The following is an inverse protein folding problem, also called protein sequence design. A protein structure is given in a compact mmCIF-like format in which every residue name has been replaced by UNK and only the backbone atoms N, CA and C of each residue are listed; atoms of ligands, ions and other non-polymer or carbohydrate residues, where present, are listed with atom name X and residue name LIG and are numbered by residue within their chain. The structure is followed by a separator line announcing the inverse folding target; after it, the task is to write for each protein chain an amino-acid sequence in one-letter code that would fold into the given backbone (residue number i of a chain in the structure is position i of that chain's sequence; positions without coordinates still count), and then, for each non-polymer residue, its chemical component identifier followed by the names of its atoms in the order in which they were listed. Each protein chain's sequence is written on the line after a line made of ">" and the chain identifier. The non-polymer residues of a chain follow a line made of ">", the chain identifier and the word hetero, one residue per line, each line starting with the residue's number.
data_IF_769852519578
#
_entry.id   IF_769852519578
#
_cell.length_a   1.000
_cell.length_b   1.000
_cell.length_c   1.000
_cell.angle_alpha   90.00
_cell.angle_beta   90.00
_cell.angle_gamma   90.00
#
_symmetry.space_group_name_H-M   'P 1'
#
loop_
_entity.id
_entity.type
_entity.pdbx_description
1 polymer ?
#
# COMPACT_ATOMS: atom_id res chain seq x y z
N UNK A 1 9.03 -8.99 -16.25
CA UNK A 1 9.96 -7.24 -16.70
C UNK A 1 10.26 -7.09 -15.04
N UNK A 2 9.14 -7.14 -13.96
CA UNK A 2 9.57 -6.39 -12.91
C UNK A 2 10.66 -6.80 -11.47
N UNK A 3 10.66 -8.12 -11.62
CA UNK A 3 11.77 -8.92 -11.21
C UNK A 3 12.78 -9.68 -11.85
N UNK A 4 12.85 -9.84 -12.93
CA UNK A 4 13.44 -10.32 -13.71
C UNK A 4 13.20 -11.65 -13.30
N UNK A 5 13.60 -12.61 -14.15
CA UNK A 5 12.86 -14.36 -14.65
C UNK A 5 13.16 -15.22 -13.15
N UNK A 6 14.72 -15.36 -12.52
CA UNK A 6 15.26 -16.23 -11.51
C UNK A 6 14.44 -15.58 -10.32
N UNK A 7 13.89 -14.57 -9.91
CA UNK A 7 13.13 -14.01 -9.18
C UNK A 7 12.28 -14.07 -9.31
N UNK A 8 11.27 -13.81 -9.86
CA UNK A 8 9.94 -14.24 -10.36
C UNK A 8 9.64 -15.72 -10.22
N UNK A 9 10.33 -16.56 -10.43
CA UNK A 9 10.18 -18.04 -10.34
C UNK A 9 10.06 -18.20 -9.09
N UNK A 10 11.39 -17.63 -8.29
CA UNK A 10 11.62 -18.07 -6.45
C UNK A 10 10.51 -17.55 -6.05
N UNK A 11 9.78 -16.00 -6.13
CA UNK A 11 8.53 -15.85 -5.59
C UNK A 11 7.55 -16.07 -5.58
N UNK A 12 7.13 -16.62 -7.02
CA UNK A 12 5.58 -17.19 -7.18
C UNK A 12 5.97 -18.71 -6.50
N UNK A 13 6.75 -19.01 -6.40
CA UNK A 13 6.86 -20.58 -6.11
C UNK A 13 6.83 -20.66 -4.50
N UNK A 14 6.82 -19.72 -3.87
CA UNK A 14 6.68 -19.34 -2.47
C UNK A 14 4.96 -18.46 -1.89
N UNK A 15 4.67 -18.29 -2.76
CA UNK A 15 3.71 -17.07 -2.61
C UNK A 15 2.30 -18.24 -1.90
N UNK A 16 1.86 -18.12 -1.25
CA UNK A 16 0.53 -18.80 -0.16
C UNK A 16 0.97 -20.59 -0.41
N UNK A 17 2.42 -20.30 0.00
CA UNK A 17 2.43 -21.72 0.33
C UNK A 17 3.54 -22.04 1.99
N UNK A 18 2.99 -23.28 2.41
CA UNK A 18 3.53 -22.98 4.03
C UNK A 18 4.61 -22.78 4.48
N UNK A 19 5.35 -22.76 3.97
CA UNK A 19 7.36 -22.24 4.24
C UNK A 19 7.14 -21.13 3.15
N UNK A 20 6.33 -20.46 2.86
CA UNK A 20 6.63 -18.95 1.67
C UNK A 20 5.78 -17.88 2.62
N UNK A 21 5.40 -17.20 1.59
CA UNK A 21 4.62 -15.75 2.60
C UNK A 21 3.03 -15.55 1.63
N UNK A 22 2.44 -14.91 2.23
CA UNK A 22 0.64 -14.76 1.81
C UNK A 22 1.09 -13.68 0.62
N UNK A 23 0.21 -13.93 -0.13
CA UNK A 23 -0.01 -12.92 -1.44
C UNK A 23 -0.61 -11.53 -0.72
N UNK A 24 -0.39 -10.18 -0.70
CA UNK A 24 -1.00 -9.22 -0.21
C UNK A 24 -1.93 -8.58 -0.95
N UNK A 25 -2.51 -9.51 -1.71
CA UNK A 25 -3.87 -9.00 -2.69
C UNK A 25 -4.94 -9.88 -2.29
N UNK A 26 -5.36 -10.80 -1.14
CA UNK A 26 -6.59 -11.89 -0.51
C UNK A 26 -5.92 -12.43 0.59
N UNK A 27 -6.61 -12.65 1.29
CA UNK A 27 -6.83 -13.73 2.29
C UNK A 27 -7.14 -15.37 1.20
N UNK A 28 -5.94 -15.47 0.84
CA UNK A 28 -5.84 -17.20 0.24
C UNK A 28 -5.68 -18.45 1.27
N UNK A 29 -6.48 -19.13 1.62
CA UNK A 29 -6.34 -20.09 2.52
C UNK A 29 -4.84 -20.96 2.14
N UNK A 30 -4.20 -20.74 3.05
CA UNK A 30 -3.37 -22.02 3.36
C UNK A 30 -3.62 -23.24 3.60
N UNK A 31 -3.12 -24.29 2.66
CA UNK A 31 -3.64 -25.98 2.51
C UNK A 31 -2.04 -26.42 3.63
N UNK A 32 -2.45 -27.78 4.09
CA UNK A 32 -1.48 -28.23 5.17
C UNK A 32 -0.76 -28.77 3.91
N UNK A 33 -0.48 -29.20 2.90
CA UNK A 33 0.30 -29.78 1.65
C UNK A 33 0.71 -28.21 0.57
N UNK A 34 1.51 -28.70 0.44
CA UNK A 34 2.87 -27.75 -0.38
C UNK A 34 2.30 -27.64 -1.68
N UNK A 35 1.94 -27.29 -2.45
CA UNK A 35 1.41 -27.11 -3.89
C UNK A 35 2.78 -26.58 -5.18
N UNK A 36 2.81 -27.15 -6.21
CA UNK A 36 3.86 -26.50 -7.22
C UNK A 36 3.60 -25.08 -7.46
N UNK A 37 2.22 -24.29 -7.36
CA UNK A 37 2.35 -23.12 -7.42
C UNK A 37 1.11 -22.47 -6.59
N UNK A 38 0.79 -21.57 -6.32
CA UNK A 38 -0.82 -21.37 -5.80
C UNK A 38 -0.63 -19.55 -5.69
N UNK A 39 -1.23 -19.20 -6.90
CA UNK A 39 -1.33 -17.75 -7.20
C UNK A 39 -2.20 -17.52 -8.33
N UNK A 40 -3.04 -16.64 -8.41
CA UNK A 40 -3.65 -16.31 -9.55
C UNK A 40 -3.10 -15.12 -10.29
N UNK A 41 -3.51 -14.57 -11.18
CA UNK A 41 -3.11 -13.60 -12.01
C UNK A 41 -3.05 -12.25 -11.49
N UNK A 42 -3.86 -11.90 -10.76
CA UNK A 42 -3.53 -10.70 -9.98
C UNK A 42 -3.26 -10.89 -8.80
N UNK A 43 -2.76 -12.40 -8.16
CA UNK A 43 -1.61 -12.23 -7.18
C UNK A 43 -0.74 -12.08 -7.52
N UNK A 44 -0.44 -12.88 -8.71
CA UNK A 44 1.11 -12.55 -9.42
C UNK A 44 1.66 -11.12 -9.58
N UNK A 45 0.69 -10.83 -10.56
CA UNK A 45 1.02 -9.07 -10.43
C UNK A 45 1.72 -8.70 -9.54
N UNK A 46 0.55 -8.29 -8.32
CA UNK A 46 0.73 -7.36 -7.05
C UNK A 46 2.07 -8.10 -6.50
N UNK A 47 2.74 -9.47 -6.82
CA UNK A 47 3.73 -9.73 -5.91
C UNK A 47 4.41 -9.52 -6.09
N UNK A 48 4.74 -8.97 -8.21
CA UNK A 48 5.81 -8.73 -8.59
C UNK A 48 5.80 -7.06 -8.60
N UNK A 49 5.21 -6.60 -8.52
CA UNK A 49 5.28 -5.11 -8.25
C UNK A 49 5.65 -4.84 -7.09
N UNK A 50 5.49 -5.56 -5.40
CA UNK A 50 5.89 -5.36 -4.62
C UNK A 50 7.39 -6.17 -4.58
N UNK A 51 7.93 -6.89 -5.01
CA UNK A 51 9.09 -7.76 -5.62
C UNK A 51 10.24 -6.71 -6.11
N UNK A 52 9.37 -5.87 -6.84
CA UNK A 52 10.12 -5.65 -8.04
C UNK A 52 11.63 -4.53 -7.68
N UNK A 53 12.59 -4.72 -8.19
CA UNK A 53 14.12 -4.25 -8.81
C UNK A 53 14.20 -2.81 -9.02
N UNK A 54 13.51 -2.40 -9.52
CA UNK A 54 13.06 -1.32 -9.62
C UNK A 54 13.21 -0.26 -8.34
N UNK A 55 13.74 1.21 -8.52
CA UNK A 55 13.89 1.88 -7.28
C UNK A 55 13.39 3.35 -7.46
N UNK A 56 12.29 4.15 -7.16
CA UNK A 56 12.11 5.77 -7.19
C UNK A 56 13.11 6.03 -5.83
N UNK A 57 14.27 7.10 -6.52
CA UNK A 57 14.85 7.66 -5.03
C UNK A 57 15.48 9.52 -5.46
N UNK A 58 15.59 10.23 -4.42
CA UNK A 58 15.64 11.34 -4.70
C UNK A 58 16.95 11.74 -6.04
N UNK A 59 16.95 11.44 -6.85
CA UNK A 59 17.61 11.21 -8.48
C UNK A 59 16.16 11.06 -9.47
N UNK A 60 15.44 10.51 -9.24
CA UNK A 60 14.18 10.50 -10.00
C UNK A 60 13.60 11.70 -9.76
N UNK A 61 13.25 12.03 -8.65
CA UNK A 61 12.50 13.52 -8.49
C UNK A 61 12.82 14.43 -8.57
N UNK A 62 14.53 14.66 -8.58
CA UNK A 62 15.51 15.67 -9.23
C UNK A 62 15.37 15.71 -10.40
N UNK A 63 15.34 14.89 -11.46
CA UNK A 63 14.73 14.72 -12.72
C UNK A 63 13.84 15.25 -13.62
N UNK A 64 12.68 14.53 -12.29
CA UNK A 64 11.10 15.05 -12.51
C UNK A 64 9.99 15.83 -12.13
N UNK A 65 9.59 16.53 -12.46
CA UNK A 65 9.24 18.13 -12.32
C UNK A 65 7.35 17.89 -11.90
N UNK A 66 7.19 18.05 -10.52
CA UNK A 66 5.42 17.81 -10.51
C UNK A 66 4.79 17.79 -11.88
N UNK A 67 5.03 18.55 -13.00
CA UNK A 67 4.49 19.33 -14.04
C UNK A 67 4.35 17.94 -14.74
N UNK A 68 5.26 17.29 -15.11
CA UNK A 68 5.78 16.15 -16.05
C UNK A 68 5.47 14.33 -15.31
N UNK A 69 5.31 14.69 -14.12
CA UNK A 69 4.72 13.70 -13.12
C UNK A 69 3.42 13.52 -13.41
N UNK A 70 2.85 14.53 -13.76
CA UNK A 70 1.10 14.90 -14.26
C UNK A 70 0.78 14.39 -15.00
N UNK A 71 1.82 14.78 -16.16
CA UNK A 71 1.57 14.57 -17.63
C UNK A 71 1.75 13.08 -17.93
N UNK A 72 2.10 12.21 -16.71
CA UNK A 72 2.27 10.46 -16.87
C UNK A 72 0.69 9.86 -16.34
N UNK A 73 0.54 9.04 -16.46
CA UNK A 73 -0.87 7.78 -16.47
C UNK A 73 -0.41 6.84 -15.37
N UNK A 74 -1.34 6.49 -14.45
CA UNK A 74 -1.26 5.87 -13.12
C UNK A 74 -0.10 4.76 -13.20
N UNK A 75 -0.46 3.97 -14.55
CA UNK A 75 0.07 2.76 -15.01
C UNK A 75 1.89 2.66 -15.43
N UNK A 76 2.01 4.07 -15.69
CA UNK A 76 3.48 4.36 -15.98
C UNK A 76 4.12 4.87 -14.64
N UNK A 77 3.54 5.46 -13.88
CA UNK A 77 3.99 5.91 -12.78
C UNK A 77 4.09 4.53 -11.54
N UNK A 78 2.87 3.71 -11.76
CA UNK A 78 3.53 2.59 -11.32
C UNK A 78 4.88 1.77 -11.47
N UNK A 79 5.26 1.93 -12.97
CA UNK A 79 6.40 1.25 -13.60
C UNK A 79 7.82 1.78 -13.06
N UNK A 80 7.70 2.67 -12.29
CA UNK A 80 9.13 3.46 -11.86
C UNK A 80 9.42 2.52 -10.78
N UNK A 81 9.19 1.89 -10.04
CA UNK A 81 9.28 1.66 -8.91
C UNK A 81 8.84 1.65 -7.59
N UNK A 82 9.43 0.92 -6.53
CA UNK A 82 9.26 1.43 -5.00
C UNK A 82 10.13 2.61 -5.01
N UNK A 83 9.48 3.31 -4.13
CA UNK A 83 9.94 4.54 -3.08
C UNK A 83 10.82 4.18 -2.11
N UNK A 84 11.70 4.78 -2.10
CA UNK A 84 13.12 4.82 -1.21
C UNK A 84 13.14 5.59 -0.09
N UNK A 85 13.07 6.70 -0.57
CA UNK A 85 13.38 7.93 0.78
C UNK A 85 12.40 8.68 1.10
N UNK A 86 12.26 9.48 1.94
CA UNK A 86 10.84 10.18 2.34
C UNK A 86 11.31 11.61 1.70
N UNK A 87 10.44 11.93 0.92
CA UNK A 87 10.09 13.10 -0.16
C UNK A 87 9.48 14.08 -0.01
N UNK A 88 9.44 15.37 0.25
CA UNK A 88 8.57 16.42 0.67
C UNK A 88 7.96 17.33 -0.44
N UNK A 89 7.39 17.92 -0.70
CA UNK A 89 7.03 19.13 -1.57
C UNK A 89 6.68 20.32 -0.92
N UNK A 90 7.98 21.08 -1.14
CA UNK A 90 7.62 22.34 -0.08
C UNK A 90 6.52 23.71 -0.80
N UNK A 91 6.11 24.40 -0.68
CA UNK A 91 5.06 25.41 -1.06
C UNK A 91 5.82 26.49 -2.48
N UNK A 92 5.15 25.61 -3.38
CA UNK A 92 5.55 26.76 -4.45
C UNK A 92 6.78 26.10 -5.23
N UNK A 93 7.19 25.29 -4.62
CA UNK A 93 8.42 23.88 -5.31
C UNK A 93 7.72 22.88 -6.58
N UNK A 94 8.86 23.09 -7.43
CA UNK A 94 8.50 22.37 -8.64
C UNK A 94 9.15 20.68 -8.66
N UNK A 95 9.93 20.73 -8.05
CA UNK A 95 10.25 18.85 -7.29
C UNK A 95 10.32 18.66 -5.57
N UNK A 96 9.69 17.41 -5.84
CA UNK A 96 10.14 16.75 -4.65
C UNK A 96 11.51 16.94 -4.00
N UNK A 97 11.88 17.18 -2.89
CA UNK A 97 12.87 17.01 -1.87
C UNK A 97 13.64 16.04 -1.19
N UNK A 98 14.38 15.65 -0.99
CA UNK A 98 14.46 14.14 -0.13
C UNK A 98 14.79 14.78 1.52
N UNK A 99 14.03 14.16 2.42
CA UNK A 99 14.10 15.15 4.04
C UNK A 99 14.36 13.33 4.62
N UNK A 100 14.83 13.73 5.71
CA UNK A 100 15.21 12.63 7.01
C UNK A 100 13.89 12.10 7.30
N UNK A 101 14.29 10.68 7.90
CA UNK A 101 12.83 10.44 8.50
C UNK A 101 12.50 10.74 9.89
N UNK A 102 13.19 11.39 10.50
CA UNK A 102 13.14 12.60 11.82
C UNK A 102 12.50 13.42 11.54
N UNK A 103 13.01 14.60 10.36
CA UNK A 103 12.31 15.23 10.09
C UNK A 103 10.99 14.89 9.21
N UNK A 104 10.93 14.08 8.89
CA UNK A 104 9.47 13.47 7.94
C UNK A 104 8.37 13.30 9.25
N UNK A 105 8.46 12.33 10.50
CA UNK A 105 7.88 12.19 10.87
C UNK A 105 7.32 13.25 12.20
N UNK A 106 8.50 13.91 11.93
CA UNK A 106 7.78 15.24 12.97
C UNK A 106 7.24 16.17 12.19
N UNK A 107 7.03 16.56 10.59
CA UNK A 107 6.04 17.41 10.10
C UNK A 107 4.94 16.60 10.10
N UNK A 108 4.64 15.51 9.99
CA UNK A 108 3.55 14.48 10.00
C UNK A 108 2.36 15.15 11.70
N UNK A 109 3.50 14.84 12.12
CA UNK A 109 2.72 15.30 14.09
C UNK A 109 2.72 16.71 14.18
N UNK A 110 3.65 17.75 13.50
CA UNK A 110 3.15 19.14 13.74
C UNK A 110 1.72 18.87 12.71
N UNK A 111 1.40 19.06 11.66
CA UNK A 111 0.30 18.90 10.87
C UNK A 111 -1.10 17.99 11.70
N UNK A 112 -0.46 16.92 12.25
CA UNK A 112 -1.69 16.34 13.00
C UNK A 112 -2.29 16.92 14.03
N UNK A 113 -0.82 17.27 14.80
CA UNK A 113 -0.96 18.54 16.23
C UNK A 113 -1.95 19.76 16.00
N UNK A 114 -1.55 20.54 14.39
CA UNK A 114 -2.20 22.05 14.18
C UNK A 114 -3.71 21.94 13.86
N UNK A 115 -4.08 21.02 14.02
CA UNK A 115 -5.75 20.36 13.86
C UNK A 115 -6.51 20.77 15.04
N UNK A 116 -7.58 21.50 14.93
CA UNK A 116 -8.34 21.89 16.20
C UNK A 116 -9.18 20.94 16.70
N UNK A 117 -9.95 20.14 15.45
CA UNK A 117 -10.68 19.28 16.36
C UNK A 117 -10.63 17.69 15.22
N UNK A 118 -9.95 16.84 16.39
CA UNK A 118 -8.98 15.66 15.32
C UNK A 118 -9.80 15.03 14.49
N UNK A 119 -11.60 15.10 15.00
CA UNK A 119 -12.34 14.73 13.89
C UNK A 119 -12.15 15.04 12.38
N UNK A 120 -11.41 15.96 12.46
CA UNK A 120 -11.04 16.57 11.06
C UNK A 120 -10.34 15.47 10.30
N UNK A 121 -9.52 15.12 10.90
CA UNK A 121 -8.81 13.82 10.38
C UNK A 121 -9.14 12.64 10.08
N UNK A 122 -8.74 12.24 8.94
CA UNK A 122 -9.19 10.60 8.27
C UNK A 122 -7.71 9.93 8.30
N UNK A 123 -7.88 8.64 8.81
CA UNK A 123 -6.96 7.24 9.49
C UNK A 123 -6.89 6.70 7.80
N UNK A 124 -6.96 6.10 6.46
CA UNK A 124 -7.30 5.16 5.89
C UNK A 124 -6.28 4.22 5.45
N UNK A 125 -6.98 3.01 5.78
CA UNK A 125 -5.84 1.43 5.82
C UNK A 125 -6.73 1.14 4.73
N UNK A 126 -5.53 0.17 4.22
CA UNK A 126 -5.68 -0.75 3.15
C UNK A 126 -5.93 -2.17 3.84
N UNK A 127 -6.70 -3.21 3.79
CA UNK A 127 -6.76 -4.77 3.78
C UNK A 127 -5.39 -5.69 3.56
N UNK A 128 -4.55 -4.59 3.15
CA UNK A 128 -2.73 -5.10 2.79
C UNK A 128 -1.73 -5.09 3.91
N UNK A 129 -2.46 -4.47 4.62
CA UNK A 129 -2.00 -4.09 5.99
C UNK A 129 -2.34 -5.17 6.80
N UNK A 130 -0.88 -5.86 7.80
CA UNK A 130 -0.81 -6.70 8.50
C UNK A 130 -1.58 -6.13 9.37
N UNK A 131 -2.28 -7.37 10.45
CA UNK A 131 -2.90 -7.43 11.41
C UNK A 131 -2.37 -6.62 12.61
N UNK A 132 -0.88 -6.74 12.51
CA UNK A 132 -0.03 -5.91 13.98
C UNK A 132 0.28 -4.63 13.48
N UNK A 133 0.44 -4.18 12.26
CA UNK A 133 0.70 -2.93 11.68
C UNK A 133 -0.39 -1.94 11.76
N UNK A 134 -1.88 -2.71 11.32
CA UNK A 134 -3.54 -2.07 11.81
C UNK A 134 -3.92 -2.11 13.37
N UNK A 135 -3.68 -2.86 13.83
CA UNK A 135 -3.52 -2.41 15.43
C UNK A 135 -2.53 -1.51 16.15
N UNK A 136 -1.89 -1.31 15.85
CA UNK A 136 -0.62 0.04 15.79
C UNK A 136 -1.05 1.11 15.51
N UNK A 137 -1.68 1.00 14.32
CA UNK A 137 -2.24 2.55 13.39
C UNK A 137 -3.41 2.83 14.09
N UNK A 138 -4.48 1.45 14.30
CA UNK A 138 -5.70 1.89 15.54
C UNK A 138 -5.39 2.62 16.95
N UNK A 139 -4.27 2.54 17.43
CA UNK A 139 -3.80 2.92 18.87
C UNK A 139 -3.35 4.20 18.41
N UNK A 140 -2.44 4.21 17.30
CA UNK A 140 -2.00 5.91 17.08
C UNK A 140 -3.15 6.62 16.93
N UNK A 141 -3.97 6.11 16.10
CA UNK A 141 -5.56 7.34 15.91
C UNK A 141 -6.33 7.30 17.10
N UNK A 142 -6.11 6.54 17.74
CA UNK A 142 -7.11 6.82 19.56
C UNK A 142 -6.30 7.65 19.90
N UNK A 143 -5.21 7.90 19.84
CA UNK A 143 -4.15 8.19 20.43
C UNK A 143 -4.30 9.97 20.23
N UNK A 144 -4.30 9.78 18.72
CA UNK A 144 -4.91 11.54 18.45
C UNK A 144 -6.24 11.69 18.71
N UNK A 145 -7.16 11.35 19.35
CA UNK A 145 -8.16 11.66 19.95
C UNK A 145 -9.85 11.72 18.97
N UNK A 146 -9.39 10.46 17.37
CA UNK A 146 -10.60 10.33 16.47
C UNK A 146 -10.68 8.41 16.76
N UNK A 147 -12.33 8.60 15.80
CA UNK A 147 -12.47 6.97 15.56
C UNK A 147 -12.37 6.69 13.88
N UNK A 148 -11.91 7.80 13.34
CA UNK A 148 -12.20 8.17 11.78
C UNK A 148 -11.43 6.83 10.90
N UNK A 149 -11.64 5.96 10.86
CA UNK A 149 -10.98 4.72 10.67
C UNK A 149 -11.81 4.46 9.31
N UNK A 150 -11.84 4.95 8.32
CA UNK A 150 -12.32 4.31 7.24
C UNK A 150 -11.45 2.92 6.69
N UNK A 151 -11.90 2.07 5.93
CA UNK A 151 -11.22 0.64 5.76
C UNK A 151 -11.45 0.48 3.88
N UNK A 152 -10.70 -0.11 3.38
CA UNK A 152 -10.89 -0.81 2.52
C UNK A 152 -11.90 -2.03 2.39
N UNK A 153 -12.64 -2.42 3.52
CA UNK A 153 -13.48 -3.69 3.41
C UNK A 153 -14.71 -2.61 3.58
N UNK A 154 -14.99 -1.54 4.03
CA UNK A 154 -16.46 -0.88 3.57
C UNK A 154 -16.51 -0.75 2.82
N UNK A 155 -15.44 -0.31 2.07
CA UNK A 155 -15.49 0.35 0.58
C UNK A 155 -16.07 -0.66 -0.56
N UNK A 156 -14.94 -1.80 -0.27
CA UNK A 156 -14.94 -2.81 -1.53
C UNK A 156 -16.08 -4.46 -1.48
N UNK A 157 -16.61 -4.74 -0.05
CA UNK A 157 -16.91 -5.77 0.38
C UNK A 157 -18.62 -5.32 0.75
N UNK A 158 -18.75 -4.33 1.24
CA UNK A 158 -20.22 -4.03 1.88
C UNK A 158 -21.46 -4.25 0.34
N UNK A 159 -20.80 -3.18 -0.48
CA UNK A 159 -21.71 -3.68 -1.71
C UNK A 159 -22.02 -4.76 -2.49
N UNK A 160 -21.05 -5.89 -2.36
CA UNK A 160 -20.97 -7.34 -2.44
C UNK A 160 -21.60 -8.17 -1.72
N UNK A 161 -21.93 -7.93 -0.21
CA UNK A 161 -22.19 -8.12 1.01
C UNK A 161 -23.66 -8.06 0.85
N UNK A 162 -24.14 -6.65 0.74
CA UNK A 162 -25.40 -6.47 0.38
C UNK A 162 -26.62 -7.12 -1.16
N UNK A 163 -25.52 -7.02 -2.02
CA UNK A 163 -26.08 -7.55 -3.40
C UNK A 163 -26.00 -9.02 -3.24
N UNK A 164 -25.27 -9.84 -2.41
CA UNK A 164 -25.54 -11.42 -2.09
C UNK A 164 -26.27 -11.75 -1.53
N UNK A 165 -26.62 -10.34 -0.20
CA UNK A 165 -28.10 -10.93 0.63
C UNK A 165 -29.09 -10.76 -0.48
N UNK A 166 -29.61 -9.58 -1.07
CA UNK A 166 -31.00 -9.73 -1.94
C UNK A 166 -30.87 -10.27 -2.93
N UNK A 167 -29.92 -10.99 -3.29
CA UNK A 167 -29.91 -11.97 -4.68
C UNK A 167 -29.92 -13.64 -4.25
N UNK A 168 -29.68 -13.82 -3.29
CA UNK A 168 -29.36 -15.45 -2.98
C UNK A 168 -29.29 -15.41 -1.08
N UNK A 169 -29.57 -14.56 -0.86
CA UNK A 169 -29.81 -14.56 0.92
C UNK A 169 -28.50 -14.87 1.62
N UNK A 170 -27.35 -14.68 1.16
CA UNK A 170 -25.61 -15.04 1.44
C UNK A 170 -24.80 -13.67 1.86
N UNK A 171 -24.68 -13.45 2.60
CA UNK A 171 -24.01 -12.06 2.72
C UNK A 171 -22.88 -11.93 3.81
#
# INVERSE_FOLDING_TARGET
>A
EQMGIVRSVQTLMRVNQKDGFDCPGCAWPEEEKRHLAEFCENGGKAVAEEATLRRVGPAFFAEHSIDVLRGHDDWWLGQQGRLTHPMVLDAGATHYRPISWDDALQLIADEIAAVDDPDQTVFYTSGRTSNEAAFLYQLLVRGVGTNNLPDCSNMCHESTGSALTETIGIG
#
